data_IF_885515615811
#
_entry.id   IF_885515615811
#
_cell.length_a   1.000
_cell.length_b   1.000
_cell.length_c   1.000
_cell.angle_alpha   90.00
_cell.angle_beta   90.00
_cell.angle_gamma   90.00
#
_symmetry.space_group_name_H-M   'P 1'
#
loop_
_entity.id
_entity.type
_entity.pdbx_description
1 polymer ?
#
# COMPACT_ATOMS: atom_id res chain seq x y z
N UNK A 1 -2.83 16.29 12.51
CA UNK A 1 -3.14 16.44 11.07
C UNK A 1 -2.86 15.49 9.90
N UNK A 2 -3.69 14.38 8.89
CA UNK A 2 -3.18 13.21 8.11
C UNK A 2 -1.44 14.13 7.72
N UNK A 3 -1.08 15.03 7.14
CA UNK A 3 0.16 15.28 6.33
C UNK A 3 1.21 15.58 7.17
N UNK A 4 0.95 14.93 8.82
CA UNK A 4 2.18 14.64 9.52
C UNK A 4 2.01 13.53 10.03
N UNK A 5 1.19 12.50 9.51
CA UNK A 5 1.33 10.72 9.97
C UNK A 5 2.31 10.02 9.08
N UNK A 6 2.91 9.16 9.82
CA UNK A 6 3.18 7.72 8.74
C UNK A 6 2.92 7.09 8.04
N UNK A 7 2.22 7.61 7.40
CA UNK A 7 1.25 6.76 5.94
C UNK A 7 2.03 5.76 5.20
N UNK A 8 1.49 4.13 5.49
CA UNK A 8 1.21 3.59 4.75
C UNK A 8 0.36 3.38 3.57
N UNK A 9 0.41 3.61 2.39
CA UNK A 9 -0.55 3.58 1.19
C UNK A 9 -0.49 2.08 0.61
N UNK A 10 -1.25 1.30 0.61
CA UNK A 10 -1.06 0.10 0.04
C UNK A 10 -2.27 -0.22 -1.38
N UNK A 11 -1.84 -0.11 -2.26
CA UNK A 11 -2.91 -0.54 -3.45
C UNK A 11 -2.69 -1.80 -3.90
N UNK A 12 -3.89 -2.96 -4.83
CA UNK A 12 -3.95 -3.97 -4.97
C UNK A 12 -3.70 -4.49 -6.51
N UNK A 13 -3.38 -3.51 -7.24
CA UNK A 13 -3.54 -3.54 -9.00
C UNK A 13 -2.79 -2.47 -9.13
N UNK A 14 -2.48 -2.70 -10.69
CA UNK A 14 -1.80 -1.23 -11.66
C UNK A 14 -2.29 -0.27 -11.70
N UNK A 15 -3.69 -0.34 -11.48
CA UNK A 15 -4.65 1.35 -11.63
C UNK A 15 -3.94 2.48 -10.59
N UNK A 16 -3.32 1.87 -9.62
CA UNK A 16 -2.66 2.74 -8.33
C UNK A 16 -3.76 3.90 -7.99
N UNK A 17 -5.29 3.20 -7.93
CA UNK A 17 -6.37 4.24 -7.33
C UNK A 17 -6.16 4.70 -6.05
N UNK A 18 -5.27 4.66 -5.00
CA UNK A 18 -5.17 5.07 -4.02
C UNK A 18 -3.99 6.16 -3.80
N UNK A 19 -2.91 5.75 -4.66
CA UNK A 19 -1.51 6.62 -5.09
C UNK A 19 -2.07 7.68 -5.78
N UNK A 20 -2.86 7.95 -6.83
CA UNK A 20 -3.55 8.83 -7.57
C UNK A 20 -4.45 9.90 -6.56
N UNK A 21 -5.04 9.19 -5.52
CA UNK A 21 -5.82 10.19 -4.75
C UNK A 21 -4.86 10.57 -3.91
N UNK A 22 -4.02 10.40 -3.41
CA UNK A 22 -3.12 10.88 -2.28
C UNK A 22 -2.37 12.08 -2.96
N UNK A 23 -1.56 11.68 -4.54
CA UNK A 23 -0.97 12.66 -5.42
C UNK A 23 -2.02 13.71 -5.84
N UNK A 24 -3.47 13.37 -5.90
CA UNK A 24 -3.99 14.85 -6.38
C UNK A 24 -4.60 15.63 -5.03
N UNK A 25 -4.70 14.89 -3.82
CA UNK A 25 -4.40 15.59 -2.62
C UNK A 25 -3.59 16.07 -2.13
N UNK A 26 -2.36 16.48 -2.69
CA UNK A 26 -1.10 17.04 -2.52
C UNK A 26 -0.83 16.01 -1.29
N UNK A 27 -0.75 15.15 -0.40
CA UNK A 27 -0.29 14.40 -0.01
C UNK A 27 0.95 13.38 -0.60
N UNK A 28 2.30 14.12 -0.22
CA UNK A 28 3.21 13.53 -0.93
C UNK A 28 4.42 12.72 0.68
N UNK A 29 3.56 13.04 1.82
CA UNK A 29 4.54 12.27 2.73
C UNK A 29 3.97 10.56 3.09
N UNK A 30 4.48 9.96 2.29
CA UNK A 30 3.74 8.83 2.77
C UNK A 30 4.13 7.52 1.52
N UNK A 31 4.52 6.40 2.44
CA UNK A 31 5.37 5.45 2.19
C UNK A 31 4.10 4.57 1.24
N UNK A 32 4.77 3.80 -0.09
CA UNK A 32 3.62 3.55 -1.39
C UNK A 32 4.23 1.49 -0.97
N UNK A 33 3.27 1.08 -1.43
CA UNK A 33 3.74 -0.54 -1.17
C UNK A 33 2.88 -0.95 -2.36
N UNK A 34 3.10 -1.78 -3.38
CA UNK A 34 2.09 -1.89 -4.32
C UNK A 34 1.74 -3.53 -4.37
N UNK A 35 0.55 -4.33 -4.08
CA UNK A 35 0.46 -5.77 -3.62
C UNK A 35 -0.05 -6.29 -5.28
N UNK A 36 0.55 -7.53 -5.05
CA UNK A 36 0.22 -8.82 -6.08
C UNK A 36 -1.17 -8.38 -6.42
N UNK A 37 -1.72 -9.27 -7.78
CA UNK A 37 -2.71 -9.02 -8.23
C UNK A 37 -4.21 -9.48 -7.64
N UNK A 38 -4.70 -8.21 -7.79
CA UNK A 38 -6.25 -8.52 -7.28
C UNK A 38 -7.00 -9.42 -7.82
N UNK A 39 -7.22 -10.55 -6.27
CA UNK A 39 -8.45 -11.69 -6.57
C UNK A 39 -7.36 -12.93 -7.33
N UNK A 40 -6.24 -12.86 -7.33
CA UNK A 40 -5.19 -14.35 -8.03
C UNK A 40 -4.86 -14.69 -6.57
N UNK A 41 -4.35 -13.98 -5.88
CA UNK A 41 -3.43 -14.68 -4.48
C UNK A 41 -4.80 -14.65 -3.28
N UNK A 42 -4.58 -15.73 -3.06
CA UNK A 42 -5.03 -16.59 -1.54
C UNK A 42 -4.66 -15.81 -0.56
N UNK A 43 -5.77 -15.69 0.57
CA UNK A 43 -5.79 -15.33 1.81
C UNK A 43 -4.89 -16.61 2.69
N UNK A 44 -3.62 -16.66 2.68
CA UNK A 44 -3.16 -17.08 3.48
C UNK A 44 -2.41 -16.63 4.49
N UNK A 45 -2.48 -17.49 5.83
CA UNK A 45 -1.05 -16.78 6.75
C UNK A 45 0.33 -16.90 6.31
N UNK A 46 0.59 -17.73 5.50
CA UNK A 46 2.26 -17.04 4.96
C UNK A 46 1.90 -15.79 3.80
N UNK A 47 1.16 -15.61 2.86
CA UNK A 47 0.34 -14.56 2.06
C UNK A 47 0.73 -12.92 3.36
N UNK A 48 0.12 -13.50 3.97
CA UNK A 48 0.04 -12.35 5.00
C UNK A 48 1.32 -11.86 5.89
N UNK A 49 1.99 -12.85 5.85
CA UNK A 49 3.26 -12.76 6.55
C UNK A 49 4.23 -11.91 5.92
N UNK A 50 4.18 -12.66 4.29
CA UNK A 50 5.15 -12.20 3.00
C UNK A 50 5.19 -10.63 3.03
N UNK A 51 3.56 -10.38 3.12
CA UNK A 51 3.10 -8.80 2.92
C UNK A 51 3.77 -8.32 3.82
N UNK A 52 3.37 -8.38 4.62
CA UNK A 52 3.76 -8.25 6.71
C UNK A 52 5.25 -7.78 6.56
N UNK A 53 6.55 -8.75 6.25
CA UNK A 53 7.59 -8.60 6.22
C UNK A 53 8.31 -7.79 4.85
N UNK A 54 7.71 -7.17 3.98
CA UNK A 54 7.34 -5.95 2.80
C UNK A 54 7.53 -5.04 3.36
N UNK A 55 6.57 -4.98 4.35
CA UNK A 55 5.74 -3.43 4.61
C UNK A 55 6.45 -3.28 5.84
N UNK A 56 7.01 -4.04 6.61
CA UNK A 56 7.68 -3.60 7.81
C UNK A 56 9.12 -2.72 7.57
N UNK A 57 10.03 -3.19 6.20
CA UNK A 57 11.21 -2.64 6.03
C UNK A 57 10.62 -1.37 5.47
N UNK A 58 9.63 -0.43 4.65
CA UNK A 58 9.30 0.74 4.76
C UNK A 58 9.15 1.38 5.86
#
# INVERSE_FOLDING_TARGET
>A
MFKTANLLLLDGCSVDCGKKILDKAGITNYQYLRLTVKGQTPVTDEVIKAVYEKAEVL
#
